data_IF_616390101997
#
_entry.id   IF_616390101997
#
_cell.length_a   1.000
_cell.length_b   1.000
_cell.length_c   1.000
_cell.angle_alpha   90.00
_cell.angle_beta   90.00
_cell.angle_gamma   90.00
#
_symmetry.space_group_name_H-M   'P 1'
#
loop_
_entity.id
_entity.type
_entity.pdbx_description
1 polymer ?
#
# COMPACT_ATOMS: atom_id res chain seq x y z
N UNK A 1 -35.60 -37.02 45.23
CA UNK A 1 -34.61 -37.17 46.77
C UNK A 1 -33.17 -36.88 46.50
N UNK A 2 -32.25 -36.22 47.14
CA UNK A 2 -31.06 -36.20 47.08
C UNK A 2 -30.82 -34.69 45.42
N UNK A 3 -30.32 -33.60 45.89
CA UNK A 3 -29.35 -32.65 47.42
C UNK A 3 -28.26 -32.82 46.57
N UNK A 4 -27.57 -32.10 45.77
CA UNK A 4 -26.55 -30.42 46.13
C UNK A 4 -25.02 -30.87 46.27
N UNK A 5 -24.59 -30.90 45.31
CA UNK A 5 -23.61 -29.77 45.59
C UNK A 5 -22.67 -28.84 44.95
N UNK A 6 -23.11 -27.41 45.20
CA UNK A 6 -22.16 -26.36 44.35
C UNK A 6 -19.99 -26.67 44.74
N UNK A 7 -19.69 -26.12 43.99
CA UNK A 7 -18.17 -25.86 44.37
C UNK A 7 -17.92 -24.52 44.22
N UNK A 8 -18.17 -23.60 44.45
CA UNK A 8 -17.88 -22.25 43.76
C UNK A 8 -16.26 -22.38 44.09
N UNK A 9 -15.65 -22.58 43.09
CA UNK A 9 -13.95 -21.84 43.05
C UNK A 9 -13.89 -20.68 42.60
N UNK A 10 -13.41 -19.97 43.40
CA UNK A 10 -13.03 -19.07 43.52
C UNK A 10 -11.75 -18.24 43.32
N UNK A 11 -11.40 -18.29 41.67
CA UNK A 11 -10.13 -18.01 41.50
C UNK A 11 -9.69 -16.54 41.22
N UNK A 12 -9.02 -15.75 42.44
CA UNK A 12 -8.42 -14.32 42.40
C UNK A 12 -7.32 -14.52 41.29
N UNK A 13 -7.96 -13.84 40.01
CA UNK A 13 -7.07 -13.20 38.93
C UNK A 13 -6.15 -12.08 39.76
N UNK A 14 -5.07 -12.21 40.44
CA UNK A 14 -3.86 -11.02 40.09
C UNK A 14 -3.70 -10.14 39.05
N UNK A 15 -4.09 -9.08 38.79
CA UNK A 15 -3.93 -7.90 37.52
C UNK A 15 -2.71 -7.12 37.98
N UNK A 16 -1.29 -8.06 37.67
CA UNK A 16 -0.23 -7.29 37.60
C UNK A 16 -0.57 -6.32 36.40
N UNK A 17 -1.04 -4.85 36.75
CA UNK A 17 -0.34 -3.66 35.73
C UNK A 17 1.17 -3.30 35.50
N UNK A 18 1.86 -3.78 35.05
CA UNK A 18 2.93 -3.10 34.26
C UNK A 18 2.75 -2.27 33.72
N UNK A 19 3.15 -1.15 34.28
CA UNK A 19 2.92 0.11 33.51
C UNK A 19 4.41 0.26 32.34
N UNK A 20 3.89 -0.12 31.16
CA UNK A 20 4.41 0.29 30.13
C UNK A 20 4.51 1.86 29.49
N UNK A 21 5.49 2.30 30.12
CA UNK A 21 5.37 3.94 29.76
C UNK A 21 6.05 4.05 28.35
N UNK A 22 5.07 4.34 27.35
CA UNK A 22 5.28 4.01 26.18
C UNK A 22 5.19 5.97 25.72
N UNK A 23 6.70 6.63 26.44
CA UNK A 23 6.45 7.84 25.91
C UNK A 23 6.27 8.26 24.19
N UNK A 24 4.99 8.09 23.80
CA UNK A 24 4.48 8.08 22.66
C UNK A 24 4.23 9.77 22.64
N UNK A 25 5.25 10.52 21.82
CA UNK A 25 5.05 11.65 21.38
C UNK A 25 4.14 11.42 20.22
N UNK A 26 2.90 11.47 20.79
CA UNK A 26 2.05 11.30 19.65
C UNK A 26 1.57 13.07 18.62
N UNK A 27 2.37 12.98 17.45
CA UNK A 27 1.90 13.95 16.67
C UNK A 27 0.78 13.48 15.94
N UNK A 28 0.07 13.93 16.95
CA UNK A 28 -2.09 13.20 16.33
C UNK A 28 -1.78 13.85 14.54
N UNK A 29 -1.40 12.87 13.38
CA UNK A 29 -1.69 13.18 12.66
C UNK A 29 -3.29 12.28 12.23
N UNK A 30 -4.26 13.02 12.54
CA UNK A 30 -5.60 12.56 12.26
C UNK A 30 -5.57 11.95 10.92
N UNK A 31 -5.76 11.02 10.25
CA UNK A 31 -5.85 10.59 9.36
C UNK A 31 -5.05 9.92 8.05
N UNK A 32 -4.89 8.95 7.05
CA UNK A 32 -4.09 8.64 6.40
C UNK A 32 -3.67 9.52 5.31
N UNK A 33 -4.19 10.65 5.29
CA UNK A 33 -3.37 11.60 4.03
C UNK A 33 -2.21 12.27 4.86
N UNK A 34 -1.79 12.12 6.61
CA UNK A 34 -0.85 12.83 7.10
C UNK A 34 0.13 11.38 6.93
N UNK A 35 0.28 10.50 6.40
CA UNK A 35 0.98 9.65 6.69
C UNK A 35 1.53 9.50 4.90
N UNK A 36 0.76 9.80 3.64
CA UNK A 36 1.01 10.48 2.68
C UNK A 36 1.87 11.61 2.15
N UNK A 37 1.68 12.68 3.03
CA UNK A 37 2.32 13.81 2.83
C UNK A 37 3.86 14.29 3.56
N UNK A 38 4.36 13.22 3.73
CA UNK A 38 5.57 12.61 4.16
C UNK A 38 6.51 11.50 3.39
N UNK A 39 6.01 11.02 2.35
CA UNK A 39 6.70 9.87 1.42
C UNK A 39 7.61 10.36 0.07
N UNK A 40 9.05 10.28 0.45
CA UNK A 40 9.54 10.17 -0.45
C UNK A 40 9.42 9.92 -2.18
N UNK A 41 9.66 10.77 -3.30
CA UNK A 41 8.84 9.84 -4.48
C UNK A 41 9.22 8.67 -4.59
N UNK A 42 10.29 7.95 -4.17
CA UNK A 42 10.81 6.50 -4.03
C UNK A 42 9.56 5.83 -3.35
N UNK A 43 9.59 6.16 -1.92
CA UNK A 43 8.44 5.58 -1.00
C UNK A 43 6.98 5.44 -1.56
N UNK A 44 6.83 6.45 -2.33
CA UNK A 44 5.36 6.54 -2.66
C UNK A 44 4.91 5.77 -4.11
N UNK A 45 6.13 5.34 -5.21
CA UNK A 45 6.47 4.40 -5.84
C UNK A 45 5.99 3.27 -5.57
N UNK A 46 6.93 3.29 -4.18
CA UNK A 46 7.30 1.20 -3.64
C UNK A 46 5.68 0.93 -3.04
N UNK A 47 5.01 1.86 -2.58
CA UNK A 47 3.64 1.83 -1.47
C UNK A 47 2.57 1.27 -2.86
N UNK A 48 2.47 2.16 -4.00
CA UNK A 48 1.45 2.17 -4.90
C UNK A 48 2.06 1.03 -6.15
N UNK A 49 2.94 -0.23 -6.53
CA UNK A 49 3.35 -0.81 -6.23
C UNK A 49 2.70 -1.98 -5.63
N UNK A 50 2.97 -2.03 -4.40
CA UNK A 50 2.64 -2.93 -3.17
C UNK A 50 1.15 -2.80 -3.26
N UNK A 51 0.40 -1.94 -3.16
CA UNK A 51 -0.99 -2.25 -3.46
C UNK A 51 -1.42 -2.59 -4.72
N UNK A 52 -0.61 -2.47 -5.59
CA UNK A 52 -0.89 -2.78 -7.14
C UNK A 52 -0.57 -4.21 -6.81
N UNK A 53 0.02 -4.92 -6.15
CA UNK A 53 0.23 -6.36 -5.71
C UNK A 53 -0.87 -6.94 -4.65
N UNK A 54 -0.96 -6.24 -4.45
CA UNK A 54 -1.83 -6.85 -3.31
C UNK A 54 -3.57 -7.14 -4.06
N UNK A 55 -3.72 -6.26 -4.68
CA UNK A 55 -4.78 -6.29 -5.73
C UNK A 55 -4.56 -7.35 -6.89
N UNK A 56 -3.57 -7.84 -7.08
CA UNK A 56 -3.13 -8.96 -8.01
C UNK A 56 -3.46 -10.64 -7.08
N UNK A 57 -2.69 -10.45 -5.64
CA UNK A 57 -3.14 -11.14 -4.87
C UNK A 57 -4.50 -12.13 -4.84
N UNK A 58 -5.02 -10.33 -4.44
CA UNK A 58 -6.36 -10.51 -4.06
C UNK A 58 -7.64 -11.71 -4.75
N UNK A 59 -7.22 -11.48 -6.06
CA UNK A 59 -7.31 -12.22 -7.71
C UNK A 59 -6.99 -13.59 -7.35
N UNK A 60 -5.77 -13.66 -7.02
CA UNK A 60 -5.31 -15.14 -7.17
C UNK A 60 -6.12 -16.15 -6.02
N UNK A 61 -6.33 -15.24 -4.82
CA UNK A 61 -6.80 -16.11 -3.58
C UNK A 61 -8.44 -15.54 -3.46
N UNK A 62 -9.01 -15.22 -5.05
CA UNK A 62 -10.79 -15.60 -5.37
C UNK A 62 -11.03 -14.23 -4.34
N UNK A 63 -10.54 -13.77 -3.73
CA UNK A 63 -11.25 -12.55 -3.05
C UNK A 63 -12.64 -12.08 -3.78
N UNK A 64 -13.66 -11.30 -3.03
CA UNK A 64 -14.61 -10.81 -3.63
C UNK A 64 -14.25 -9.41 -4.39
N UNK A 65 -14.88 -8.65 -5.32
CA UNK A 65 -14.68 -8.30 -6.20
C UNK A 65 -14.37 -6.86 -5.46
N UNK A 66 -15.28 -6.67 -4.26
CA UNK A 66 -15.13 -5.29 -3.45
C UNK A 66 -13.73 -5.29 -2.86
N UNK A 67 -13.26 -6.07 -2.56
CA UNK A 67 -11.72 -6.09 -1.75
C UNK A 67 -10.60 -5.97 -2.89
N UNK A 68 -10.95 -6.60 -4.20
CA UNK A 68 -10.04 -6.18 -5.21
C UNK A 68 -10.19 -5.01 -5.87
N UNK A 69 -11.44 -4.08 -5.70
CA UNK A 69 -11.56 -2.86 -6.45
C UNK A 69 -11.01 -1.48 -5.22
N UNK A 70 -11.06 -2.29 -4.12
CA UNK A 70 -10.48 -1.59 -2.70
C UNK A 70 -8.78 -1.24 -2.63
N UNK A 71 -8.11 -2.38 -3.00
CA UNK A 71 -7.09 -2.12 -2.93
C UNK A 71 -6.44 -1.53 -4.85
N UNK A 72 -7.10 -1.61 -5.70
CA UNK A 72 -6.89 -0.33 -7.14
C UNK A 72 -7.15 0.64 -6.70
N UNK A 73 -8.10 0.69 -6.00
CA UNK A 73 -8.27 2.21 -4.94
C UNK A 73 -7.45 2.86 -4.54
N UNK A 74 -6.74 2.08 -3.47
CA UNK A 74 -5.63 2.38 -2.60
C UNK A 74 -4.76 2.47 -3.32
N UNK A 75 -3.67 1.98 -4.36
CA UNK A 75 -3.25 2.00 -5.23
C UNK A 75 -3.40 3.42 -5.82
N UNK A 76 -4.29 3.54 -6.68
CA UNK A 76 -4.72 4.93 -7.37
C UNK A 76 -4.51 6.18 -6.74
N UNK A 77 -5.17 6.06 -5.14
CA UNK A 77 -4.61 7.18 -3.84
C UNK A 77 -3.27 7.43 -3.74
N UNK A 78 -2.60 5.91 -3.31
CA UNK A 78 -1.14 6.49 -2.71
C UNK A 78 -0.48 7.13 -4.22
N UNK A 79 -0.95 6.80 -5.63
CA UNK A 79 0.11 6.91 -6.77
C UNK A 79 0.17 8.56 -6.94
N UNK A 80 -1.00 9.62 -6.02
CA UNK A 80 -1.18 10.77 -6.02
C UNK A 80 0.17 11.45 -5.30
N UNK A 81 0.76 10.86 -4.32
CA UNK A 81 1.80 11.80 -4.08
C UNK A 81 3.08 11.31 -4.84
N UNK A 82 3.19 10.32 -5.46
CA UNK A 82 4.27 10.42 -6.41
C UNK A 82 4.86 11.41 -7.07
N UNK A 83 5.11 12.65 -6.60
CA UNK A 83 5.31 13.70 -7.29
C UNK A 83 6.76 14.03 -7.45
N UNK A 84 7.67 14.20 -8.71
CA UNK A 84 8.88 14.56 -8.60
C UNK A 84 9.33 15.45 -9.68
N UNK A 85 8.92 14.98 -10.47
CA UNK A 85 8.96 16.41 -12.01
C UNK A 85 7.91 15.39 -13.07
N UNK A 86 7.95 16.50 -14.30
CA UNK A 86 6.54 16.22 -15.22
C UNK A 86 6.96 14.65 -16.19
N UNK A 87 8.15 14.37 -16.47
CA UNK A 87 8.32 12.92 -16.53
C UNK A 87 7.70 11.97 -16.08
N UNK A 88 8.01 12.14 -14.42
CA UNK A 88 7.78 11.03 -13.54
C UNK A 88 5.91 11.43 -13.57
N UNK A 89 5.16 12.53 -13.77
CA UNK A 89 3.88 12.72 -13.33
C UNK A 89 3.18 11.97 -14.63
N UNK A 90 3.55 12.22 -16.14
CA UNK A 90 3.18 12.03 -17.60
C UNK A 90 3.01 10.42 -17.09
N UNK A 91 4.75 9.83 -16.74
CA UNK A 91 4.11 8.04 -16.28
C UNK A 91 3.34 7.66 -15.38
N UNK A 92 3.31 8.12 -14.75
CA UNK A 92 2.37 7.85 -13.31
C UNK A 92 1.24 8.49 -14.23
N UNK A 93 0.80 8.90 -14.79
CA UNK A 93 -0.74 9.23 -15.08
C UNK A 93 -0.88 7.65 -16.19
N UNK A 94 -0.12 7.61 -16.72
CA UNK A 94 -0.25 6.28 -17.72
C UNK A 94 -0.41 5.29 -16.88
N UNK A 95 0.09 4.36 -15.80
CA UNK A 95 0.40 3.92 -14.87
C UNK A 95 -1.09 3.80 -14.23
N UNK A 96 -1.78 4.82 -14.13
CA UNK A 96 -2.85 5.05 -13.49
C UNK A 96 -4.31 4.90 -14.13
N UNK A 97 -3.81 4.66 -15.79
CA UNK A 97 -4.45 4.12 -16.37
C UNK A 97 -4.92 2.86 -16.69
N UNK A 98 -3.95 1.96 -16.70
CA UNK A 98 -4.53 0.39 -16.27
C UNK A 98 -4.59 0.35 -15.16
N UNK A 99 -4.37 0.51 -14.07
CA UNK A 99 -5.59 0.54 -12.77
C UNK A 99 -6.93 0.93 -13.05
N UNK A 100 -7.17 2.10 -14.03
CA UNK A 100 -8.39 2.63 -14.29
C UNK A 100 -9.31 1.37 -14.62
N UNK A 101 -8.42 0.55 -15.82
CA UNK A 101 -8.82 -0.44 -17.08
C UNK A 101 -8.90 -1.63 -16.32
N UNK A 102 -8.07 -2.11 -15.49
CA UNK A 102 -8.14 -3.50 -14.37
C UNK A 102 -9.27 -3.28 -13.71
N UNK A 103 -9.41 -2.11 -13.07
CA UNK A 103 -10.73 -1.70 -11.90
C UNK A 103 -12.21 -1.92 -13.00
N UNK A 104 -12.05 -1.09 -14.10
CA UNK A 104 -13.15 -1.72 -14.71
C UNK A 104 -13.42 -3.21 -15.37
N UNK A 105 -12.10 -3.87 -15.55
CA UNK A 105 -12.18 -5.31 -16.17
C UNK A 105 -12.85 -6.23 -15.04
N UNK A 106 -12.56 -6.08 -13.92
CA UNK A 106 -12.93 -6.75 -12.87
C UNK A 106 -14.62 -6.33 -12.55
N UNK A 107 -15.09 -5.09 -12.67
CA UNK A 107 -16.22 -4.68 -12.50
C UNK A 107 -16.83 -5.68 -13.27
N UNK A 108 -16.44 -5.98 -14.78
CA UNK A 108 -16.83 -6.59 -15.46
C UNK A 108 -16.58 -8.38 -15.84
N UNK A 109 -16.24 -8.82 -14.46
CA UNK A 109 -15.81 -10.38 -14.30
C UNK A 109 -14.41 -10.79 -15.38
N UNK A 110 -14.17 -9.87 -15.93
CA UNK A 110 -13.20 -10.23 -16.66
C UNK A 110 -11.61 -10.28 -15.94
N UNK A 111 -11.40 -11.17 -15.07
CA UNK A 111 -10.23 -11.08 -14.06
C UNK A 111 -8.80 -11.57 -14.85
N UNK A 112 -9.12 -11.74 -16.25
CA UNK A 112 -7.90 -12.30 -16.98
C UNK A 112 -7.21 -10.54 -17.08
N UNK A 113 -8.54 -9.85 -17.81
CA UNK A 113 -7.78 -8.51 -18.01
C UNK A 113 -7.60 -8.27 -17.19
N UNK A 114 -8.21 -7.87 -16.35
CA UNK A 114 -7.70 -7.36 -15.01
C UNK A 114 -6.00 -7.46 -14.12
N UNK A 115 -5.62 -9.08 -14.58
CA UNK A 115 -4.71 -9.16 -14.14
C UNK A 115 -3.40 -8.86 -14.87
N UNK A 116 -3.57 -9.14 -16.32
CA UNK A 116 -3.07 -8.37 -17.31
C UNK A 116 -2.87 -6.99 -17.14
N UNK A 117 -3.56 -5.77 -16.81
CA UNK A 117 -3.78 -4.81 -16.57
C UNK A 117 -3.30 -4.15 -15.59
N UNK A 118 -3.09 -4.61 -14.21
CA UNK A 118 -2.82 -4.84 -12.93
C UNK A 118 -0.71 -5.19 -13.18
N UNK A 119 -0.26 -5.99 -13.99
CA UNK A 119 1.16 -6.72 -14.04
C UNK A 119 1.48 -5.40 -14.66
N UNK A 120 0.81 -4.89 -16.20
CA UNK A 120 1.36 -3.47 -17.02
C UNK A 120 1.30 -2.75 -15.47
N UNK A 121 0.51 -2.20 -14.65
CA UNK A 121 0.59 -1.04 -14.18
C UNK A 121 2.09 -1.14 -13.34
N UNK A 122 2.06 -2.33 -12.41
CA UNK A 122 3.08 -2.70 -11.29
C UNK A 122 4.41 -2.16 -11.92
N UNK A 123 5.08 -3.04 -13.61
CA UNK A 123 5.67 -2.70 -14.28
C UNK A 123 5.86 -1.40 -14.52
N UNK A 124 4.84 -0.48 -14.90
CA UNK A 124 5.04 1.06 -15.44
C UNK A 124 5.35 1.87 -13.83
N UNK A 125 4.69 1.35 -12.85
CA UNK A 125 5.13 2.07 -11.42
C UNK A 125 6.74 1.73 -10.87
N UNK A 126 7.03 0.72 -11.41
CA UNK A 126 8.39 0.23 -11.01
C UNK A 126 9.68 1.11 -12.12
N UNK A 127 9.05 1.08 -13.06
CA UNK A 127 10.23 2.10 -14.00
C UNK A 127 10.04 3.50 -13.63
N UNK A 128 9.14 4.15 -12.99
CA UNK A 128 9.42 5.62 -12.23
C UNK A 128 10.60 6.08 -11.60
N UNK A 129 11.01 4.94 -10.37
CA UNK A 129 12.11 5.09 -10.07
C UNK A 129 13.16 5.55 -10.47
N UNK A 130 13.47 5.06 -11.92
CA UNK A 130 14.71 5.57 -12.87
C UNK A 130 14.28 7.05 -13.18
N UNK A 131 13.33 7.57 -13.13
CA UNK A 131 13.18 9.01 -13.33
C UNK A 131 13.06 9.89 -12.16
N UNK A 132 13.17 9.14 -11.00
CA UNK A 132 12.49 10.01 -9.37
C UNK A 132 13.93 10.25 -8.52
N UNK A 133 15.00 10.02 -8.89
CA UNK A 133 16.30 9.76 -8.60
C UNK A 133 16.73 11.45 -8.70
N UNK A 134 16.90 12.08 -7.97
CA UNK A 134 17.64 13.60 -7.90
C UNK A 134 18.55 13.44 -8.72
N UNK A 135 18.86 14.80 -10.09
CA UNK A 135 19.42 14.39 -10.75
C UNK A 135 20.64 14.42 -10.05
N UNK A 136 20.93 15.03 -9.21
CA UNK A 136 22.78 15.38 -8.59
C UNK A 136 23.51 13.76 -8.25
N UNK A 137 22.54 12.96 -7.93
CA UNK A 137 22.98 11.60 -7.76
C UNK A 137 23.86 10.78 -8.85
N UNK A 138 22.91 11.46 -10.49
CA UNK A 138 23.56 10.43 -11.36
C UNK A 138 24.87 11.36 -11.53
N UNK A 139 25.25 12.53 -11.14
CA UNK A 139 26.74 13.25 -11.68
C UNK A 139 27.94 13.14 -10.87
N UNK A 140 27.71 12.12 -9.85
CA UNK A 140 28.67 11.55 -9.06
C UNK A 140 29.35 10.72 -9.51
N UNK A 141 29.33 9.90 -10.79
CA UNK A 141 29.81 8.35 -11.40
C UNK A 141 29.90 9.19 -12.93
N UNK A 142 30.25 10.65 -13.07
CA UNK A 142 31.14 10.57 -13.78
C UNK A 142 32.25 11.60 -13.48
N UNK A 143 33.48 11.08 -14.20
CA UNK A 143 34.88 11.59 -14.40
C UNK A 143 35.97 10.13 -13.54
N UNK A 144 36.25 9.36 -14.02
CA UNK A 144 37.48 8.42 -13.31
C UNK A 144 37.77 7.69 -14.78
N UNK A 145 37.99 8.34 -16.33
CA UNK A 145 38.45 7.95 -17.23
C UNK A 145 39.04 9.05 -17.83
N UNK A 146 39.94 9.97 -17.31
CA UNK A 146 40.73 10.11 -17.88
C UNK A 146 42.36 10.65 -17.65
#
# INVERSE_FOLDING_TARGET
MKLLQNAVIATTLALSLSSVSTTTTAEVCLGMACMYNRMTPTEAINAAVEQTRQALKAIDDNASEVVIIDNIKDALKVSKEINANDKVDRNRQRANGYLKKARKAVRNDDLNLATEELKEAATRFLALKGYAQPWYCNNGAIDQHR
#
